data_IF_078151422123
#
_entry.id   IF_078151422123
#
_cell.length_a   1.000
_cell.length_b   1.000
_cell.length_c   1.000
_cell.angle_alpha   90.00
_cell.angle_beta   90.00
_cell.angle_gamma   90.00
#
_symmetry.space_group_name_H-M   'P 1'
#
loop_
_entity.id
_entity.type
_entity.pdbx_description
1 polymer ?
#
# COMPACT_ATOMS: atom_id res chain seq x y z
N UNK A 1 -64.60 26.12 -5.21
CA UNK A 1 -64.76 25.89 -3.97
C UNK A 1 -63.84 26.01 -3.18
N UNK A 2 -63.28 27.54 -2.59
CA UNK A 2 -63.27 27.84 -0.87
C UNK A 2 -62.89 27.12 -0.15
N UNK A 3 -61.58 27.38 0.94
CA UNK A 3 -61.51 28.38 1.48
C UNK A 3 -60.62 28.46 2.11
N UNK A 4 -60.09 29.77 2.13
CA UNK A 4 -58.83 30.12 2.97
C UNK A 4 -58.93 30.77 4.29
N UNK A 5 -58.39 30.03 5.12
CA UNK A 5 -58.01 30.72 6.41
C UNK A 5 -56.64 31.44 6.82
N UNK A 6 -56.61 32.26 7.15
CA UNK A 6 -54.96 33.51 7.77
C UNK A 6 -55.61 33.28 9.36
N UNK A 7 -54.29 33.26 10.07
CA UNK A 7 -54.35 34.12 11.67
C UNK A 7 -53.68 34.37 11.64
N UNK A 8 -53.42 35.91 12.21
CA UNK A 8 -52.09 36.79 11.88
C UNK A 8 -51.89 36.73 13.86
N UNK A 9 -50.73 37.31 14.30
CA UNK A 9 -50.63 38.59 15.79
C UNK A 9 -49.38 37.22 16.07
N UNK A 10 -48.62 37.77 17.42
CA UNK A 10 -47.93 38.75 18.27
C UNK A 10 -46.86 39.36 18.09
N UNK A 11 -45.91 40.43 17.96
CA UNK A 11 -45.07 41.08 18.24
C UNK A 11 -44.99 40.65 19.83
N UNK A 12 -44.09 40.81 20.72
CA UNK A 12 -43.48 40.88 21.79
C UNK A 12 -42.10 41.97 21.81
N UNK A 13 -41.63 43.10 22.15
CA UNK A 13 -40.98 43.73 22.43
C UNK A 13 -40.40 43.59 23.84
N UNK A 14 -39.30 43.38 24.43
CA UNK A 14 -39.02 43.61 25.40
C UNK A 14 -37.63 44.48 25.59
N UNK A 15 -37.34 45.68 26.36
CA UNK A 15 -36.37 46.69 26.52
C UNK A 15 -35.40 46.11 27.47
N UNK A 16 -34.37 47.30 26.40
CA UNK A 16 -32.49 47.56 27.14
C UNK A 16 -32.36 47.97 28.46
N UNK A 17 -31.59 46.98 29.18
CA UNK A 17 -31.19 48.04 30.19
C UNK A 17 -29.40 48.09 30.40
N UNK A 18 -28.86 48.79 30.30
CA UNK A 18 -27.63 49.20 30.25
C UNK A 18 -27.28 49.11 31.70
N UNK A 19 -26.45 48.85 32.14
CA UNK A 19 -25.58 48.97 33.00
C UNK A 19 -24.35 49.43 32.92
N UNK A 20 -23.74 50.25 33.21
CA UNK A 20 -22.42 51.18 33.19
C UNK A 20 -21.51 51.19 34.51
N UNK A 21 -20.44 50.18 34.91
CA UNK A 21 -19.61 50.11 35.67
C UNK A 21 -18.17 50.26 35.20
N UNK A 22 -17.77 51.77 35.31
CA UNK A 22 -16.18 52.20 35.01
C UNK A 22 -15.17 51.56 36.35
N UNK A 23 -14.41 51.18 36.26
CA UNK A 23 -13.28 50.29 36.78
C UNK A 23 -11.68 50.52 36.12
N UNK A 24 -11.48 51.43 36.32
CA UNK A 24 -9.84 51.59 36.77
C UNK A 24 -8.95 50.84 35.67
N UNK A 25 -8.47 51.39 34.74
CA UNK A 25 -6.17 51.17 34.09
C UNK A 25 -5.72 50.91 35.00
N UNK A 26 -5.12 49.41 35.13
CA UNK A 26 -3.98 49.48 35.51
C UNK A 26 -2.77 48.48 34.31
N UNK A 27 -2.14 49.81 33.96
CA UNK A 27 -0.95 49.53 33.00
C UNK A 27 0.21 48.78 33.86
N UNK A 28 -0.01 47.43 33.04
CA UNK A 28 1.13 46.84 33.84
C UNK A 28 1.82 46.45 32.31
N UNK A 29 3.09 46.60 31.71
CA UNK A 29 4.14 46.52 31.16
C UNK A 29 4.50 44.74 30.82
N UNK A 30 4.45 43.89 30.11
CA UNK A 30 4.65 42.71 29.76
C UNK A 30 5.89 42.85 28.95
N UNK A 31 7.04 42.39 29.38
CA UNK A 31 8.13 42.20 28.46
C UNK A 31 7.89 41.03 27.78
N UNK A 32 8.36 41.27 26.28
CA UNK A 32 7.91 40.69 25.28
C UNK A 32 9.47 39.31 25.53
N UNK A 33 8.67 38.31 25.98
CA UNK A 33 9.36 36.99 25.69
C UNK A 33 9.73 36.50 25.02
N UNK A 34 11.06 36.95 24.18
CA UNK A 34 11.38 36.38 22.62
C UNK A 34 10.99 34.98 22.77
N UNK A 35 10.10 34.04 22.61
CA UNK A 35 9.89 32.88 22.23
C UNK A 35 10.65 32.08 21.30
N UNK A 36 11.58 31.09 22.33
CA UNK A 36 12.43 30.30 21.28
C UNK A 36 12.03 29.74 20.14
N UNK A 37 12.41 29.77 18.86
CA UNK A 37 12.07 28.78 17.55
C UNK A 37 11.69 27.48 18.06
N UNK A 38 10.72 26.83 18.60
CA UNK A 38 10.63 26.05 18.64
C UNK A 38 10.79 25.00 17.80
N UNK A 39 12.31 24.43 17.32
CA UNK A 39 12.01 23.23 16.67
C UNK A 39 11.52 22.41 15.90
N UNK A 40 10.49 21.93 14.71
CA UNK A 40 9.93 20.86 15.01
C UNK A 40 10.93 19.53 15.31
N UNK A 41 10.98 19.22 16.62
CA UNK A 41 11.32 17.81 16.80
C UNK A 41 10.66 16.57 16.63
N UNK A 42 9.65 16.90 16.91
CA UNK A 42 8.65 15.86 16.17
C UNK A 42 9.02 14.95 15.29
N UNK A 43 9.40 15.63 14.13
CA UNK A 43 9.68 14.52 12.54
C UNK A 43 10.90 13.85 12.49
N UNK A 44 12.05 14.16 13.82
CA UNK A 44 13.51 13.34 13.56
C UNK A 44 13.81 12.33 13.98
N UNK A 45 12.47 11.48 15.20
CA UNK A 45 13.03 10.05 15.17
C UNK A 45 12.82 9.32 13.90
N UNK A 46 14.06 8.37 13.91
CA UNK A 46 13.77 7.29 13.16
C UNK A 46 13.56 6.30 13.45
N UNK A 47 12.85 5.59 12.45
CA UNK A 47 12.82 4.03 12.72
C UNK A 47 14.13 3.13 13.00
N UNK A 48 14.10 1.92 13.81
CA UNK A 48 15.33 1.33 14.09
C UNK A 48 15.38 -0.14 13.79
N UNK A 49 16.05 -0.48 13.13
CA UNK A 49 16.30 -1.79 12.78
C UNK A 49 16.21 -2.73 13.87
N UNK A 50 15.55 -3.77 14.33
CA UNK A 50 15.92 -4.65 15.44
C UNK A 50 16.13 -5.96 15.06
N UNK A 51 16.04 -6.26 13.98
CA UNK A 51 16.32 -7.64 13.36
C UNK A 51 16.28 -7.40 11.94
N UNK A 52 17.00 -8.41 11.13
CA UNK A 52 16.56 -8.70 10.01
C UNK A 52 17.54 -9.89 9.66
N UNK A 53 16.63 -10.99 8.83
CA UNK A 53 16.90 -12.51 8.47
C UNK A 53 16.62 -12.48 7.64
N UNK A 54 16.98 -13.97 6.87
CA UNK A 54 16.97 -14.83 5.84
C UNK A 54 15.91 -15.92 6.30
N UNK A 55 14.92 -16.07 5.79
CA UNK A 55 13.72 -16.56 6.08
C UNK A 55 13.23 -17.86 5.01
N UNK A 56 13.78 -17.50 3.43
CA UNK A 56 13.56 -18.76 2.58
C UNK A 56 14.50 -18.50 1.64
N UNK A 57 15.35 -19.77 1.19
CA UNK A 57 15.91 -19.51 -0.10
C UNK A 57 16.33 -20.93 -0.57
N UNK A 58 14.97 -21.69 -1.07
CA UNK A 58 15.05 -23.32 -1.42
C UNK A 58 15.11 -23.05 -2.54
N UNK A 59 14.38 -22.32 -3.41
CA UNK A 59 14.88 -21.92 -4.88
C UNK A 59 15.91 -21.44 -5.29
N UNK A 60 16.29 -21.01 -6.41
CA UNK A 60 17.27 -20.63 -7.20
C UNK A 60 16.80 -18.71 -7.22
N UNK A 61 15.71 -18.84 -7.61
CA UNK A 61 15.22 -17.31 -7.63
C UNK A 61 13.81 -17.47 -6.34
N UNK A 62 14.05 -16.52 -5.24
CA UNK A 62 12.82 -16.32 -4.17
C UNK A 62 12.64 -15.09 -4.39
N UNK A 63 11.50 -14.45 -4.65
CA UNK A 63 11.06 -13.05 -4.58
C UNK A 63 9.49 -12.49 -4.79
N UNK A 64 9.34 -11.21 -4.77
CA UNK A 64 8.08 -10.90 -5.32
C UNK A 64 7.39 -11.01 -3.94
N UNK A 65 7.33 -10.65 -2.75
CA UNK A 65 7.06 -11.04 -1.32
C UNK A 65 5.66 -10.58 -0.82
N UNK A 66 4.76 -10.56 -0.07
CA UNK A 66 3.94 -10.10 0.47
C UNK A 66 3.88 -10.91 2.05
N UNK A 67 3.47 -10.28 3.17
CA UNK A 67 2.95 -10.59 4.69
C UNK A 67 1.79 -10.35 5.47
N UNK A 68 1.84 -11.27 5.85
CA UNK A 68 0.01 -10.98 6.30
C UNK A 68 0.55 -11.74 7.85
N UNK A 69 -0.82 -11.39 9.03
CA UNK A 69 -1.01 -12.07 10.03
C UNK A 69 -2.37 -12.40 9.87
N UNK A 70 -2.41 -13.41 10.70
CA UNK A 70 -3.88 -14.10 10.44
C UNK A 70 -4.06 -15.32 11.78
N UNK A 71 -5.16 -15.19 12.36
CA UNK A 71 -5.61 -15.97 13.48
C UNK A 71 -4.23 -16.49 13.99
N UNK A 72 -3.26 -15.29 14.65
CA UNK A 72 -2.25 -15.49 15.20
C UNK A 72 -0.92 -16.30 14.65
N UNK A 73 -1.25 -16.43 13.30
CA UNK A 73 0.08 -16.98 12.67
C UNK A 73 0.22 -15.68 11.44
N UNK A 74 1.54 -15.98 10.81
CA UNK A 74 2.28 -15.37 9.70
C UNK A 74 2.36 -16.01 8.87
N UNK A 75 2.05 -15.27 7.37
CA UNK A 75 2.04 -15.67 6.20
C UNK A 75 2.53 -14.80 5.58
N UNK A 76 3.55 -15.64 4.63
CA UNK A 76 4.38 -14.87 3.69
C UNK A 76 4.28 -15.41 2.51
N UNK A 77 4.31 -14.74 1.63
CA UNK A 77 4.20 -15.72 0.04
C UNK A 77 5.31 -15.04 -0.92
N UNK A 78 5.13 -15.79 -1.78
CA UNK A 78 6.45 -14.88 -2.74
C UNK A 78 6.52 -16.58 -3.94
N UNK A 79 7.52 -15.68 -4.86
CA UNK A 79 7.27 -16.20 -6.26
C UNK A 79 8.76 -17.36 -6.03
N UNK A 80 8.20 -18.64 -6.83
CA UNK A 80 9.62 -19.53 -6.61
C UNK A 80 10.35 -19.77 -8.14
N UNK A 81 11.25 -19.73 -8.21
CA UNK A 81 11.54 -20.40 -9.51
C UNK A 81 13.10 -20.48 -10.00
N UNK A 82 13.60 -20.71 -11.08
CA UNK A 82 14.77 -20.94 -11.80
C UNK A 82 15.33 -19.63 -12.19
N UNK A 83 15.01 -18.70 -12.02
CA UNK A 83 15.20 -17.19 -12.53
C UNK A 83 13.90 -15.99 -12.60
N UNK A 84 14.78 -14.63 -12.40
CA UNK A 84 13.67 -13.76 -12.32
C UNK A 84 12.55 -13.98 -12.89
N UNK A 85 12.31 -14.18 -14.36
CA UNK A 85 12.11 -14.15 -15.30
C UNK A 85 12.24 -15.98 -16.07
N UNK A 86 11.09 -16.72 -15.62
CA UNK A 86 11.62 -18.27 -15.81
C UNK A 86 9.90 -18.62 -16.01
N UNK A 87 9.76 -20.17 -17.01
CA UNK A 87 8.49 -20.15 -17.16
C UNK A 87 8.10 -21.55 -16.20
N UNK A 88 8.74 -21.29 -15.19
CA UNK A 88 8.58 -22.32 -13.60
C UNK A 88 8.13 -21.90 -12.37
N UNK A 89 7.96 -20.39 -12.43
CA UNK A 89 7.61 -19.35 -11.85
C UNK A 89 6.26 -19.94 -10.63
N UNK A 90 6.30 -20.34 -9.93
CA UNK A 90 5.20 -20.67 -8.70
C UNK A 90 5.03 -19.73 -7.57
N UNK A 91 3.90 -20.14 -6.67
CA UNK A 91 3.53 -19.01 -5.63
C UNK A 91 3.90 -20.18 -4.63
N UNK A 92 4.87 -19.52 -3.70
CA UNK A 92 5.42 -19.84 -2.58
C UNK A 92 4.26 -20.11 -1.17
N UNK A 93 3.70 -20.64 -0.54
CA UNK A 93 2.98 -20.02 0.74
C UNK A 93 3.66 -20.26 1.94
N UNK A 94 4.46 -19.80 3.08
CA UNK A 94 5.20 -20.23 4.18
C UNK A 94 4.40 -19.46 5.22
N UNK A 95 4.16 -20.20 6.45
CA UNK A 95 3.87 -19.85 7.89
C UNK A 95 4.73 -19.90 9.06
N UNK A 96 4.38 -19.32 9.51
CA UNK A 96 4.77 -19.23 11.30
C UNK A 96 3.71 -19.21 12.74
N UNK A 97 4.39 -19.67 13.32
CA UNK A 97 3.67 -19.38 14.29
C UNK A 97 4.04 -18.32 15.18
N UNK A 98 5.55 -18.24 15.55
CA UNK A 98 6.56 -17.09 16.47
C UNK A 98 6.94 -16.05 15.58
N UNK A 99 6.84 -16.06 13.98
CA UNK A 99 7.76 -15.23 13.18
C UNK A 99 9.41 -15.96 13.32
N UNK A 100 10.08 -16.56 13.43
CA UNK A 100 11.16 -17.09 13.93
C UNK A 100 11.30 -18.23 13.02
N UNK A 101 10.69 -19.75 13.37
CA UNK A 101 10.69 -20.85 12.12
C UNK A 101 9.69 -20.81 11.39
N UNK A 102 10.30 -20.94 9.76
CA UNK A 102 8.93 -20.85 8.81
C UNK A 102 9.30 -22.29 8.17
N UNK A 103 8.18 -22.83 8.21
CA UNK A 103 8.01 -24.06 7.09
C UNK A 103 6.89 -23.64 5.83
N UNK A 104 7.18 -24.79 4.70
CA UNK A 104 6.36 -24.78 3.90
C UNK A 104 4.80 -24.93 3.83
N UNK A 105 3.88 -24.14 3.75
CA UNK A 105 2.27 -24.55 3.90
C UNK A 105 1.80 -25.13 2.36
N UNK A 106 2.03 -24.06 1.24
CA UNK A 106 1.73 -24.62 0.14
C UNK A 106 2.22 -24.05 -1.08
N UNK A 107 2.53 -24.88 -2.21
CA UNK A 107 3.07 -24.45 -3.47
C UNK A 107 1.86 -24.33 -5.07
N UNK A 108 1.74 -23.30 -5.12
CA UNK A 108 0.72 -23.02 -6.45
C UNK A 108 2.06 -23.07 -7.64
N UNK A 109 1.23 -23.85 -8.81
CA UNK A 109 1.63 -24.15 -9.88
C UNK A 109 0.67 -24.29 -10.73
N UNK A 110 1.30 -23.69 -12.31
CA UNK A 110 0.75 -23.72 -13.26
C UNK A 110 1.37 -24.30 -14.35
N UNK A 111 0.44 -25.10 -15.47
CA UNK A 111 1.80 -25.87 -16.24
C UNK A 111 1.66 -24.65 -17.18
N UNK A 112 0.70 -23.63 -17.64
CA UNK A 112 0.18 -22.72 -18.46
C UNK A 112 1.56 -20.81 -17.84
N UNK A 113 1.46 -20.75 -17.28
CA UNK A 113 1.59 -19.51 -16.41
C UNK A 113 3.24 -19.74 -16.00
N UNK A 114 4.27 -19.03 -16.02
CA UNK A 114 5.15 -18.37 -14.96
C UNK A 114 4.50 -17.10 -14.14
N UNK A 115 3.67 -17.97 -12.49
CA UNK A 115 3.19 -17.16 -11.86
C UNK A 115 3.88 -16.16 -10.98
N UNK A 116 3.46 -15.09 -10.89
CA UNK A 116 4.36 -13.51 -10.37
C UNK A 116 3.82 -13.30 -9.09
N UNK A 117 4.37 -12.13 -8.49
CA UNK A 117 3.69 -11.40 -7.57
C UNK A 117 2.83 -11.24 -6.87
N UNK A 118 3.06 -12.80 -5.79
CA UNK A 118 1.94 -13.05 -5.09
C UNK A 118 1.35 -11.72 -4.32
N UNK A 119 0.38 -11.80 -3.71
CA UNK A 119 -0.23 -10.78 -2.62
C UNK A 119 -0.85 -11.57 -1.99
N UNK A 120 -0.87 -10.99 -0.64
CA UNK A 120 -2.10 -11.60 0.48
C UNK A 120 -3.10 -10.66 0.89
N UNK A 121 -4.51 -11.00 1.55
CA UNK A 121 -5.67 -10.17 2.05
C UNK A 121 -6.41 -11.04 2.45
N UNK A 122 -7.28 -10.67 3.85
CA UNK A 122 -8.09 -11.23 4.17
C UNK A 122 -9.49 -10.84 3.70
N UNK A 123 -10.14 -11.64 3.18
CA UNK A 123 -11.97 -11.36 2.84
C UNK A 123 -12.47 -10.89 3.75
N UNK A 124 -13.72 -10.25 3.77
CA UNK A 124 -15.06 -10.04 5.00
C UNK A 124 -15.42 -11.22 5.41
N UNK A 125 -15.13 -12.27 4.62
CA UNK A 125 -15.88 -13.81 5.13
C UNK A 125 -14.84 -14.24 5.69
N UNK A 126 -13.64 -14.05 5.99
CA UNK A 126 -12.47 -14.53 6.73
C UNK A 126 -11.38 -15.49 5.68
N UNK A 127 -11.78 -15.07 4.63
CA UNK A 127 -10.73 -16.18 3.68
C UNK A 127 -9.48 -15.78 3.47
N UNK A 128 -8.45 -16.60 3.35
CA UNK A 128 -7.27 -15.85 2.79
C UNK A 128 -7.77 -15.63 0.92
N UNK A 129 -7.41 -14.41 0.42
CA UNK A 129 -7.13 -14.54 -0.91
C UNK A 129 -5.53 -13.87 -1.36
N UNK A 130 -5.84 -14.25 -2.27
CA UNK A 130 -4.07 -14.74 -2.71
C UNK A 130 -4.08 -13.98 -4.29
N UNK A 131 -3.93 -12.71 -4.31
CA UNK A 131 -3.79 -12.71 -5.99
C UNK A 131 -2.58 -12.30 -6.58
N UNK A 132 -1.91 -12.71 -8.00
CA UNK A 132 -1.01 -12.96 -8.04
C UNK A 132 -1.08 -12.32 -9.86
N UNK A 133 0.36 -12.49 -10.70
CA UNK A 133 -0.17 -12.81 -12.66
C UNK A 133 0.11 -13.88 -12.50
N UNK A 134 -0.40 -14.20 -13.73
CA UNK A 134 -0.22 -15.50 -14.90
C UNK A 134 1.02 -14.70 -16.14
N UNK A 135 1.83 -15.07 -16.56
CA UNK A 135 2.84 -14.59 -17.45
C UNK A 135 3.18 -16.02 -18.20
N UNK A 136 2.59 -15.31 -19.82
CA UNK A 136 3.16 -16.24 -20.80
C UNK A 136 4.53 -15.35 -22.11
N UNK A 137 5.29 -15.79 -22.04
CA UNK A 137 6.27 -15.40 -22.55
C UNK A 137 6.23 -14.97 -24.08
N UNK A 138 5.57 -15.25 -24.99
CA UNK A 138 5.82 -15.51 -26.74
C UNK A 138 4.11 -15.28 -27.00
N UNK A 139 3.15 -14.70 -26.12
CA UNK A 139 1.80 -14.60 -26.37
C UNK A 139 1.66 -13.13 -26.85
N UNK A 140 0.64 -13.04 -27.63
CA UNK A 140 0.24 -11.26 -27.47
C UNK A 140 0.14 -11.26 -26.85
N UNK A 141 -0.67 -11.57 -25.77
CA UNK A 141 -1.00 -10.65 -24.37
C UNK A 141 -0.65 -11.74 -23.18
N UNK A 142 0.48 -11.21 -23.10
CA UNK A 142 1.13 -11.59 -21.96
C UNK A 142 1.13 -11.76 -20.60
N UNK A 143 0.09 -11.01 -20.07
CA UNK A 143 -0.26 -11.13 -18.37
C UNK A 143 -1.32 -11.16 -18.51
N UNK A 144 -2.42 -12.07 -17.49
CA UNK A 144 -3.25 -12.27 -17.01
C UNK A 144 -3.12 -12.16 -15.19
N UNK A 145 -4.15 -11.34 -14.40
CA UNK A 145 -3.67 -11.50 -12.95
C UNK A 145 -5.61 -12.32 -12.81
N UNK A 146 -4.76 -12.90 -11.69
CA UNK A 146 -5.40 -14.26 -11.16
C UNK A 146 -5.51 -14.13 -9.91
N UNK A 147 -6.60 -14.43 -9.24
CA UNK A 147 -7.17 -14.83 -8.14
C UNK A 147 -7.05 -16.40 -6.98
N UNK A 148 -6.36 -16.90 -6.09
CA UNK A 148 -6.90 -18.00 -5.27
C UNK A 148 -7.53 -17.86 -3.95
N UNK A 149 -8.27 -18.58 -3.67
CA UNK A 149 -8.93 -18.51 -2.26
C UNK A 149 -8.71 -19.41 -1.23
N UNK A 150 -8.64 -19.44 -0.45
CA UNK A 150 -8.57 -20.51 0.87
C UNK A 150 -9.32 -20.56 1.88
N UNK A 151 -9.96 -21.38 2.53
CA UNK A 151 -10.68 -21.62 3.52
C UNK A 151 -10.38 -22.04 4.55
N UNK A 152 -8.99 -22.60 4.58
CA UNK A 152 -8.51 -23.37 5.54
C UNK A 152 -7.57 -23.21 5.92
N UNK A 153 -7.53 -21.55 6.02
CA UNK A 153 -5.83 -21.06 7.09
C UNK A 153 -4.57 -21.30 5.50
N UNK A 154 -4.78 -21.49 4.01
CA UNK A 154 -3.33 -21.35 3.40
C UNK A 154 -3.42 -23.04 3.16
N UNK A 155 -3.66 -24.00 3.75
CA UNK A 155 -3.46 -25.86 3.18
C UNK A 155 -3.90 -25.63 1.80
N UNK A 156 -4.92 -25.33 1.34
CA UNK A 156 -5.75 -25.67 -0.03
C UNK A 156 -5.72 -24.22 -0.56
N UNK A 157 -6.15 -24.71 -1.67
CA UNK A 157 -6.25 -23.24 -2.76
C UNK A 157 -7.38 -23.73 -4.05
N UNK A 158 -8.05 -22.61 -4.51
CA UNK A 158 -8.85 -23.11 -5.19
C UNK A 158 -8.23 -22.59 -6.53
N UNK A 159 -8.28 -23.26 -8.12
CA UNK A 159 -8.17 -23.38 -8.93
C UNK A 159 -7.78 -21.62 -9.36
N UNK A 160 -7.13 -21.23 -9.84
CA UNK A 160 -6.47 -19.62 -10.44
C UNK A 160 -7.34 -19.46 -11.27
N UNK A 161 -8.47 -17.99 -11.30
CA UNK A 161 -9.11 -17.55 -11.51
C UNK A 161 -8.77 -16.38 -12.18
N UNK A 162 -9.13 -16.17 -13.63
CA UNK A 162 -9.03 -14.47 -14.33
C UNK A 162 -9.29 -13.50 -13.57
N UNK A 163 -8.97 -12.37 -13.11
CA UNK A 163 -9.88 -11.47 -12.51
C UNK A 163 -8.84 -10.00 -13.78
N UNK A 164 -9.91 -9.39 -13.51
CA UNK A 164 -10.14 -8.05 -14.89
C UNK A 164 -9.58 -8.44 -15.95
N UNK A 165 -9.60 -7.94 -17.01
CA UNK A 165 -9.07 -7.63 -18.29
C UNK A 165 -7.63 -8.06 -18.56
N UNK A 166 -7.91 -8.84 -19.88
CA UNK A 166 -6.09 -9.10 -20.11
C UNK A 166 -5.51 -8.24 -20.51
N UNK A 167 -3.71 -8.57 -20.28
CA UNK A 167 -3.09 -7.70 -20.52
C UNK A 167 -3.43 -6.23 -19.20
N UNK A 168 -4.02 -6.58 -18.33
CA UNK A 168 -3.86 -5.34 -17.03
C UNK A 168 -3.64 -6.45 -15.79
N UNK A 169 -2.45 -5.67 -15.49
CA UNK A 169 -1.95 -6.32 -14.15
C UNK A 169 -2.83 -5.21 -12.90
N UNK A 170 -3.27 -6.08 -12.09
CA UNK A 170 -4.14 -5.87 -10.77
C UNK A 170 -2.68 -6.01 -9.59
N UNK A 171 -2.26 -5.31 -9.45
CA UNK A 171 -0.88 -5.43 -8.76
C UNK A 171 -1.14 -5.64 -7.17
N UNK A 172 -2.55 -5.55 -6.43
CA UNK A 172 -2.28 -5.50 -4.93
C UNK A 172 -3.71 -5.21 -4.96
N UNK A 173 -4.73 -6.16 -4.13
CA UNK A 173 -6.33 -5.66 -3.97
C UNK A 173 -6.60 -5.46 -2.45
N UNK A 174 -7.02 -4.30 -2.20
CA UNK A 174 -7.08 -3.77 -0.96
C UNK A 174 -8.94 -3.76 -0.63
N UNK A 175 -8.95 -4.07 0.78
CA UNK A 175 -10.76 -3.88 0.57
C UNK A 175 -10.68 -2.92 1.80
N UNK A 176 -11.71 -2.34 1.34
CA UNK A 176 -12.31 -1.62 1.57
C UNK A 176 -14.20 -0.85 1.83
N UNK A 177 -14.31 -1.06 3.27
CA UNK A 177 -16.37 -0.88 3.34
C UNK A 177 -16.85 -2.22 2.22
N UNK A 178 -16.45 -3.03 2.63
CA UNK A 178 -16.77 -4.50 2.08
C UNK A 178 -16.68 -4.95 0.61
N UNK A 179 -15.57 -3.88 0.02
CA UNK A 179 -15.25 -4.03 -1.53
C UNK A 179 -13.99 -4.24 -1.59
N UNK A 180 -13.71 -5.10 -2.48
CA UNK A 180 -12.50 -5.28 -2.72
C UNK A 180 -12.09 -4.18 -4.02
N UNK A 181 -11.03 -3.05 -3.97
CA UNK A 181 -9.98 -2.28 -4.67
C UNK A 181 -8.85 -2.69 -5.24
N UNK A 182 -8.38 -2.52 -6.69
CA UNK A 182 -7.21 -2.69 -7.29
C UNK A 182 -6.93 -1.67 -8.43
N UNK A 183 -5.45 -1.28 -8.29
CA UNK A 183 -5.20 -0.68 -9.48
C UNK A 183 -5.09 -1.53 -10.16
N UNK A 184 -5.01 -1.53 -11.78
CA UNK A 184 -4.38 -2.08 -12.80
C UNK A 184 -3.97 -1.57 -13.71
N UNK A 185 -2.90 -1.88 -14.28
CA UNK A 185 -1.67 -0.83 -15.34
C UNK A 185 -2.14 -1.89 -16.69
N UNK A 186 -2.03 -1.57 -17.49
CA UNK A 186 -1.78 -1.95 -18.62
C UNK A 186 -0.18 -2.24 -19.35
N UNK A 187 -0.05 -3.51 -19.58
CA UNK A 187 1.19 -4.51 -19.83
C UNK A 187 2.09 -4.16 -21.28
N UNK A 188 1.76 -2.79 -22.02
CA UNK A 188 2.04 -2.30 -23.44
C UNK A 188 3.52 -2.63 -23.12
N UNK A 189 4.37 -2.99 -23.97
CA UNK A 189 5.94 -3.24 -24.33
C UNK A 189 6.52 -1.33 -24.42
N UNK A 190 5.17 -0.76 -24.55
CA UNK A 190 5.82 0.31 -25.14
C UNK A 190 5.01 1.56 -23.62
N UNK A 191 5.82 1.71 -22.60
CA UNK A 191 5.84 2.45 -21.34
C UNK A 191 4.58 3.43 -21.76
N UNK A 192 4.97 4.37 -22.38
CA UNK A 192 4.52 5.57 -22.60
C UNK A 192 2.88 5.06 -23.25
N UNK A 193 2.57 4.15 -23.15
CA UNK A 193 1.11 3.84 -23.75
C UNK A 193 0.50 2.79 -22.72
N UNK A 194 1.10 2.59 -21.25
CA UNK A 194 0.65 2.29 -20.79
C UNK A 194 -0.84 3.09 -19.82
N UNK A 195 -1.56 2.39 -19.63
CA UNK A 195 -3.36 2.91 -19.10
C UNK A 195 -2.97 2.17 -17.65
N UNK A 196 -4.20 3.10 -16.78
CA UNK A 196 -3.84 2.95 -15.48
C UNK A 196 -5.65 2.35 -15.27
N UNK A 197 -5.83 1.78 -14.91
CA UNK A 197 -7.51 1.33 -14.28
C UNK A 197 -7.41 1.50 -12.99
N UNK A 198 -9.24 1.47 -12.51
CA UNK A 198 -9.44 1.10 -11.27
C UNK A 198 -10.46 0.16 -11.71
N UNK A 199 -10.27 -0.96 -10.59
CA UNK A 199 -11.18 -2.08 -10.35
C UNK A 199 -11.79 -2.24 -8.94
N UNK A 200 -13.11 -2.83 -8.65
CA UNK A 200 -13.65 -2.95 -7.74
C UNK A 200 -14.27 -4.23 -7.54
N UNK A 201 -14.08 -4.95 -6.64
CA UNK A 201 -15.44 -6.70 -6.63
C UNK A 201 -15.83 -6.38 -5.05
N UNK A 202 -17.17 -7.59 -5.39
CA UNK A 202 -17.75 -7.33 -3.87
C UNK A 202 -17.15 -8.98 -3.29
N UNK A 203 -16.63 -10.11 -3.82
CA UNK A 203 -16.35 -10.61 -3.28
C UNK A 203 -15.05 -11.69 -3.66
N UNK A 204 -13.84 -10.58 -4.32
CA UNK A 204 -12.55 -10.31 -4.67
C UNK A 204 -12.12 -11.25 -5.84
N UNK A 205 -13.20 -11.50 -6.39
CA UNK A 205 -13.35 -13.00 -7.39
C UNK A 205 -13.74 -12.42 -9.20
N UNK A 206 -14.87 -11.27 -8.73
CA UNK A 206 -14.85 -10.72 -9.54
C UNK A 206 -15.15 -9.31 -9.93
N UNK A 207 -14.16 -8.78 -10.63
CA UNK A 207 -13.67 -7.50 -11.02
C UNK A 207 -14.44 -6.46 -12.05
N UNK A 208 -15.05 -5.56 -11.39
CA UNK A 208 -15.71 -4.72 -12.20
C UNK A 208 -14.74 -3.75 -12.84
N UNK A 209 -14.37 -3.09 -13.81
CA UNK A 209 -14.06 -1.82 -13.92
C UNK A 209 -14.82 -0.62 -13.69
N UNK A 210 -14.14 0.12 -12.54
CA UNK A 210 -14.60 0.99 -12.15
C UNK A 210 -14.06 2.45 -12.39
N UNK A 211 -13.39 2.57 -12.85
CA UNK A 211 -12.63 3.53 -14.03
C UNK A 211 -11.71 2.98 -14.85
N UNK A 212 -12.37 3.19 -16.33
CA UNK A 212 -11.55 3.22 -17.40
C UNK A 212 -10.05 3.34 -17.63
N UNK A 213 -10.15 4.19 -17.64
CA UNK A 213 -8.88 5.16 -17.58
C UNK A 213 -8.57 6.13 -16.46
N UNK A 214 -7.68 6.44 -15.82
CA UNK A 214 -7.44 7.54 -14.90
C UNK A 214 -6.60 8.07 -15.58
N UNK A 215 -6.52 9.37 -15.48
CA UNK A 215 -5.67 10.75 -15.60
C UNK A 215 -4.55 10.52 -14.54
N UNK A 216 -3.81 9.22 -14.68
CA UNK A 216 -2.42 9.21 -13.96
C UNK A 216 -1.50 9.86 -15.54
N UNK A 217 0.03 10.00 -15.12
CA UNK A 217 0.90 10.12 -15.63
C UNK A 217 1.47 8.52 -16.88
N UNK A 218 1.49 8.69 -18.09
CA UNK A 218 2.18 7.76 -18.73
C UNK A 218 2.87 7.32 -18.37
N UNK A 219 2.74 5.55 -18.56
CA UNK A 219 4.42 5.03 -17.72
C UNK A 219 4.37 4.55 -16.20
N UNK A 220 2.88 4.49 -16.06
CA UNK A 220 2.29 4.08 -14.87
C UNK A 220 3.06 2.33 -14.87
N UNK A 221 2.81 1.99 -13.45
CA UNK A 221 3.26 0.37 -13.17
C UNK A 221 2.70 0.00 -11.90
N UNK A 222 3.64 -0.74 -10.65
CA UNK A 222 3.25 -1.06 -9.96
C UNK A 222 2.51 -0.28 -9.08
N UNK A 223 1.92 -0.56 -8.39
CA UNK A 223 1.06 0.66 -7.00
C UNK A 223 0.92 -0.43 -5.42
N UNK A 224 0.37 0.40 -4.96
CA UNK A 224 -0.52 0.23 -3.52
C UNK A 224 -1.24 1.44 -3.41
N UNK A 225 -2.40 0.91 -2.84
CA UNK A 225 -4.08 1.99 -2.76
C UNK A 225 -3.78 1.74 -1.17
N UNK A 226 -4.13 3.04 -0.32
CA UNK A 226 -4.43 2.99 1.30
C UNK A 226 -5.93 3.89 0.97
N UNK A 227 -6.57 3.10 1.89
CA UNK A 227 -7.63 4.06 2.34
C UNK A 227 -7.75 4.51 3.82
N UNK A 228 -7.53 5.82 3.79
CA UNK A 228 -7.61 6.39 4.80
C UNK A 228 -8.80 6.46 5.99
N UNK A 229 -8.61 7.21 7.61
CA UNK A 229 -9.23 7.12 8.56
C UNK A 229 -11.06 7.76 8.01
N UNK A 230 -10.27 9.14 6.71
CA UNK A 230 -11.25 9.84 6.60
C UNK A 230 -12.09 9.63 5.12
N UNK A 231 -11.97 8.37 4.94
CA UNK A 231 -12.63 7.81 3.62
C UNK A 231 -11.51 8.22 2.75
N UNK A 232 -10.36 8.50 2.69
CA UNK A 232 -9.88 9.59 1.39
C UNK A 232 -9.08 8.26 0.84
N UNK A 233 -8.47 8.16 -0.06
CA UNK A 233 -7.59 7.05 -0.66
C UNK A 233 -5.95 7.63 -0.92
N UNK A 234 -5.27 7.36 -0.90
CA UNK A 234 -3.43 7.35 -1.31
C UNK A 234 -3.56 6.09 -2.32
N UNK A 235 -2.86 6.54 -3.26
CA UNK A 235 -2.23 5.80 -4.73
C UNK A 235 -0.53 5.77 -4.52
N UNK A 236 0.30 4.81 -4.55
CA UNK A 236 1.85 5.26 -4.57
C UNK A 236 2.14 4.77 -5.91
N UNK A 237 2.02 4.95 -6.49
CA UNK A 237 2.48 4.60 -8.54
C UNK A 237 3.95 4.61 -8.71
N UNK A 238 4.27 3.39 -9.03
CA UNK A 238 5.47 3.71 -9.57
C UNK A 238 5.49 4.03 -10.99
N UNK A 239 6.53 4.89 -11.22
CA UNK A 239 6.65 5.59 -12.63
C UNK A 239 7.71 5.26 -13.32
N UNK A 240 8.11 4.93 -15.02
CA UNK A 240 8.75 3.94 -15.62
C UNK A 240 9.30 5.34 -16.89
N UNK A 241 8.41 6.14 -17.27
CA UNK A 241 8.98 7.19 -18.53
C UNK A 241 9.44 8.65 -17.74
N UNK A 242 9.63 9.52 -18.49
CA UNK A 242 10.47 10.34 -18.13
C UNK A 242 11.64 10.19 -17.25
N UNK A 243 11.65 10.90 -16.07
CA UNK A 243 12.95 10.97 -14.81
C UNK A 243 12.15 9.88 -14.18
N UNK A 244 11.37 8.94 -14.32
CA UNK A 244 10.70 8.24 -13.86
C UNK A 244 10.50 8.12 -11.52
N UNK A 245 9.88 9.90 -11.76
CA UNK A 245 10.13 9.77 -10.47
C UNK A 245 8.52 9.08 -10.22
N UNK A 246 8.19 8.82 -8.76
CA UNK A 246 7.05 8.43 -8.22
C UNK A 246 6.28 9.41 -8.26
N UNK A 247 4.36 8.78 -8.83
CA UNK A 247 3.38 9.83 -8.15
C UNK A 247 2.53 9.27 -7.11
N UNK A 248 2.17 10.28 -6.81
CA UNK A 248 1.37 9.73 -5.54
C UNK A 248 -0.19 10.60 -6.01
N UNK A 249 -1.24 9.54 -6.04
CA UNK A 249 -2.42 9.67 -6.42
C UNK A 249 -3.91 9.67 -5.04
N UNK A 250 -4.88 10.57 -5.54
CA UNK A 250 -5.66 10.69 -3.91
C UNK A 250 -6.67 10.97 -5.19
N UNK A 251 -7.57 10.54 -4.05
CA UNK A 251 -8.90 10.69 -4.44
C UNK A 251 -10.37 10.72 -3.12
N UNK A 252 -11.25 10.78 -3.28
CA UNK A 252 -12.01 10.85 -2.31
C UNK A 252 -13.49 9.61 -2.80
N UNK A 253 -14.29 9.36 -1.84
CA UNK A 253 -15.39 8.47 -2.31
C UNK A 253 -16.24 9.01 -3.77
N UNK A 254 -16.53 8.58 -4.91
CA UNK A 254 -16.42 7.11 -4.72
C UNK A 254 -15.52 6.86 -5.81
N UNK A 255 -14.52 7.61 -5.32
CA UNK A 255 -12.74 7.35 -6.15
C UNK A 255 -12.95 6.99 -7.69
N UNK A 256 -13.75 7.35 -8.13
CA UNK A 256 -13.71 7.38 -9.67
C UNK A 256 -12.84 8.86 -10.34
N UNK A 257 -12.60 10.24 -9.35
CA UNK A 257 -11.75 11.13 -9.55
C UNK A 257 -10.38 10.94 -9.00
N UNK A 258 -9.22 10.93 -9.31
CA UNK A 258 -7.96 11.01 -8.81
C UNK A 258 -7.01 12.16 -9.55
N UNK A 259 -6.60 12.80 -8.46
CA UNK A 259 -5.48 13.57 -8.48
C UNK A 259 -4.45 13.46 -8.22
N UNK A 260 -3.23 13.78 -9.35
CA UNK A 260 -1.73 13.08 -9.04
C UNK A 260 -1.13 14.28 -8.82
N UNK A 261 0.10 14.10 -8.26
CA UNK A 261 1.40 14.83 -7.83
C UNK A 261 2.56 13.72 -8.18
N UNK A 262 3.55 14.84 -8.45
CA UNK A 262 4.83 13.54 -8.51
C UNK A 262 5.39 13.85 -7.58
N UNK A 263 6.33 12.93 -7.13
CA UNK A 263 6.88 12.73 -5.95
C UNK A 263 8.62 12.88 -5.98
N UNK A 264 9.07 13.40 -4.70
CA UNK A 264 10.62 13.27 -4.91
C UNK A 264 11.57 12.25 -5.15
N UNK A 265 11.03 10.83 -5.38
CA UNK A 265 11.73 9.94 -5.72
C UNK A 265 11.64 9.09 -6.41
N UNK A 266 12.52 8.29 -7.44
CA UNK A 266 12.45 7.27 -8.11
C UNK A 266 12.19 5.86 -7.10
N UNK A 267 11.02 5.06 -7.53
CA UNK A 267 10.31 3.90 -6.55
C UNK A 267 10.46 2.54 -7.09
N UNK A 268 10.24 1.53 -6.75
CA UNK A 268 9.62 0.37 -7.12
C UNK A 268 9.47 -0.66 -6.15
N UNK A 269 8.29 -1.63 -6.75
CA UNK A 269 7.68 -2.55 -5.84
C UNK A 269 7.22 -1.86 -4.60
N UNK A 270 6.04 -1.08 -4.49
CA UNK A 270 5.47 0.09 -3.63
C UNK A 270 4.55 -0.73 -2.55
N UNK A 271 5.17 -0.83 -1.14
CA UNK A 271 3.98 -0.68 -0.22
C UNK A 271 3.94 0.56 0.49
N UNK A 272 2.98 0.47 1.68
CA UNK A 272 2.30 1.52 2.00
C UNK A 272 1.71 0.71 3.28
N UNK A 273 1.65 1.51 4.64
CA UNK A 273 1.18 1.37 5.63
C UNK A 273 0.68 2.75 6.39
N UNK A 274 -0.44 3.12 7.25
CA UNK A 274 -0.70 4.19 7.76
C UNK A 274 -0.52 3.20 9.37
N UNK A 275 0.17 4.18 10.43
CA UNK A 275 0.45 3.91 11.62
C UNK A 275 -0.78 4.84 12.44
N UNK A 276 -0.55 4.39 13.79
CA UNK A 276 -1.92 4.13 14.77
C UNK A 276 -1.97 5.80 14.69
N UNK A 277 -0.95 6.68 14.46
CA UNK A 277 -0.66 8.08 15.09
C UNK A 277 -1.21 9.03 13.65
N UNK A 278 -1.27 8.48 12.42
CA UNK A 278 -1.78 8.93 11.14
C UNK A 278 -0.92 8.89 10.67
N UNK A 279 0.74 8.86 11.07
CA UNK A 279 1.79 8.76 9.93
C UNK A 279 1.67 7.65 8.66
N UNK A 280 2.42 7.98 7.52
CA UNK A 280 2.39 7.25 6.34
C UNK A 280 3.40 6.38 6.40
N UNK A 281 4.20 5.11 6.21
CA UNK A 281 5.42 4.65 5.88
C UNK A 281 5.29 3.85 4.66
N UNK A 282 5.85 3.77 3.92
CA UNK A 282 6.33 3.54 2.71
C UNK A 282 7.64 2.62 2.77
N UNK A 283 7.26 1.40 2.26
CA UNK A 283 8.40 0.59 1.58
C UNK A 283 8.58 0.62 0.44
N UNK A 284 9.66 0.31 -0.18
CA UNK A 284 9.95 0.74 -1.25
C UNK A 284 11.72 -0.15 -2.36
N UNK A 285 11.82 -0.10 -3.17
CA UNK A 285 13.41 0.18 -3.91
C UNK A 285 13.61 1.52 -4.03
N UNK A 286 14.42 2.04 -3.49
CA UNK A 286 15.13 2.96 -4.31
C UNK A 286 16.25 2.79 -4.86
N UNK A 287 16.64 3.52 -5.73
CA UNK A 287 17.90 3.30 -7.29
C UNK A 287 18.77 4.05 -6.95
N UNK A 288 18.79 5.53 -6.31
CA UNK A 288 20.03 6.34 -5.96
C UNK A 288 21.15 6.03 -5.01
N UNK A 289 21.77 5.22 -5.40
CA UNK A 289 23.17 5.30 -5.00
C UNK A 289 23.30 3.43 -4.64
N UNK A 290 23.00 2.63 -5.94
CA UNK A 290 22.14 1.38 -5.43
C UNK A 290 21.14 1.36 -4.68
N UNK A 291 20.73 -0.07 -5.89
CA UNK A 291 19.32 -0.61 -5.27
C UNK A 291 19.47 -1.44 -4.22
N UNK A 292 18.32 -0.77 -2.96
CA UNK A 292 18.31 -1.25 -2.13
C UNK A 292 16.67 -1.26 -1.65
N UNK A 293 16.43 -1.78 -0.80
CA UNK A 293 15.18 -2.09 0.51
C UNK A 293 14.75 -1.10 1.31
N UNK A 294 14.32 -0.02 1.32
CA UNK A 294 14.08 1.23 2.21
C UNK A 294 12.56 1.81 2.59
N UNK A 295 12.56 2.28 4.10
CA UNK A 295 11.53 2.70 4.27
C UNK A 295 12.08 3.90 4.37
N UNK A 296 10.76 4.77 4.27
CA UNK A 296 10.11 6.03 3.73
C UNK A 296 9.26 6.62 4.68
N UNK A 297 9.13 8.04 5.34
CA UNK A 297 8.35 8.88 5.60
C UNK A 297 7.47 9.21 4.15
N UNK A 298 6.12 9.12 4.10
CA UNK A 298 5.49 9.59 3.22
C UNK A 298 4.31 11.02 3.81
N UNK A 299 5.16 12.29 2.83
CA UNK A 299 4.13 13.49 3.29
C UNK A 299 2.91 13.93 2.39
N UNK A 300 1.79 13.12 2.24
CA UNK A 300 1.28 13.43 1.48
C UNK A 300 0.93 14.62 1.28
N UNK A 301 0.79 16.03 2.07
CA UNK A 301 0.59 16.99 1.90
C UNK A 301 1.80 18.22 1.34
N UNK A 302 3.18 17.31 1.01
CA UNK A 302 4.01 17.95 0.47
C UNK A 302 4.17 17.22 -0.95
N UNK A 303 3.89 16.08 -0.98
CA UNK A 303 4.09 15.46 -2.20
C UNK A 303 5.45 14.99 -1.80
N UNK A 304 6.35 14.34 -0.58
CA UNK A 304 7.86 13.99 -0.20
C UNK A 304 7.90 12.40 0.35
N UNK A 305 8.34 11.89 -0.21
CA UNK A 305 9.05 11.07 0.11
C UNK A 305 10.66 11.26 1.15
N UNK A 306 10.53 11.14 2.44
CA UNK A 306 11.70 11.40 2.93
C UNK A 306 12.71 9.10 3.36
N UNK A 307 13.59 9.39 2.86
CA UNK A 307 14.18 7.74 3.39
C UNK A 307 14.83 7.87 4.88
N UNK A 308 14.19 6.91 5.61
CA UNK A 308 14.58 7.24 6.98
C UNK A 308 15.27 5.91 7.12
N UNK A 309 15.01 4.50 7.12
CA UNK A 309 15.75 3.19 7.45
C UNK A 309 16.12 2.72 5.91
N UNK A 310 17.48 2.17 5.35
CA UNK A 310 17.80 1.12 4.61
C UNK A 310 17.95 0.34 5.58
N UNK A 311 17.24 -1.30 4.99
CA UNK A 311 17.36 -2.41 4.89
C UNK A 311 18.80 -2.94 4.58
N UNK A 312 19.06 -4.18 5.30
CA UNK A 312 20.27 -4.96 4.47
C UNK A 312 19.81 -5.40 3.28
N UNK A 313 20.14 -4.92 2.13
CA UNK A 313 19.73 -5.09 0.69
C UNK A 313 20.57 -4.95 0.08
N UNK A 314 20.34 -5.02 -1.18
CA UNK A 314 21.09 -4.84 -2.12
C UNK A 314 20.93 -5.94 -3.87
N UNK A 315 21.13 -5.36 -5.11
CA UNK A 315 21.18 -5.89 -6.34
C UNK A 315 19.37 -6.10 -6.75
N UNK A 316 18.97 -7.17 -6.89
CA UNK A 316 17.80 -7.39 -7.48
C UNK A 316 16.96 -7.51 -5.80
N UNK A 317 15.86 -7.08 -5.81
CA UNK A 317 15.68 -6.76 -3.81
C UNK A 317 14.15 -5.68 -3.80
N UNK A 318 13.53 -5.76 -3.13
CA UNK A 318 12.07 -5.23 -2.50
C UNK A 318 10.93 -5.59 -2.37
N UNK A 319 9.52 -5.16 -2.72
CA UNK A 319 8.36 -5.55 -2.78
C UNK A 319 8.01 -6.27 -1.74
N UNK A 320 7.92 -5.49 -0.73
CA UNK A 320 7.72 -5.50 1.04
C UNK A 320 6.05 -5.83 1.18
N UNK A 321 6.21 -6.58 2.04
CA UNK A 321 4.96 -6.99 2.58
C UNK A 321 4.85 -6.52 4.22
N UNK A 322 4.29 -5.83 4.63
CA UNK A 322 3.82 -4.90 5.83
C UNK A 322 3.07 -5.33 6.78
N UNK A 323 3.53 -5.71 7.90
CA UNK A 323 2.30 -5.81 8.99
C UNK A 323 2.91 -4.87 10.24
N UNK A 324 2.23 -4.58 11.17
CA UNK A 324 2.00 -3.95 12.23
C UNK A 324 1.63 -4.51 13.37
N UNK A 325 2.72 -5.40 14.25
CA UNK A 325 2.08 -5.70 15.06
C UNK A 325 3.37 -6.30 16.62
N UNK A 326 2.51 -5.67 17.52
CA UNK A 326 3.33 -5.42 19.04
C UNK A 326 4.25 -4.66 19.07
N UNK A 327 4.29 -3.35 18.82
CA UNK A 327 4.69 -2.35 18.66
C UNK A 327 5.64 -2.60 17.53
N UNK A 328 6.02 -3.45 16.73
CA UNK A 328 7.37 -3.72 15.50
C UNK A 328 6.31 -3.27 14.40
N UNK A 329 6.80 -3.23 13.37
CA UNK A 329 6.79 -3.01 11.86
C UNK A 329 7.58 -4.41 11.63
N UNK A 330 6.81 -5.61 10.84
CA UNK A 330 7.12 -6.87 10.62
C UNK A 330 7.28 -6.75 9.30
N UNK A 331 8.44 -6.64 8.35
CA UNK A 331 8.64 -6.18 6.98
C UNK A 331 9.28 -7.74 6.37
N UNK A 332 8.22 -8.55 5.63
CA UNK A 332 8.92 -9.19 4.58
C UNK A 332 9.37 -8.72 3.12
N UNK A 333 10.91 -9.39 3.02
CA UNK A 333 11.65 -8.43 1.55
C UNK A 333 11.76 -9.33 0.94
N UNK A 334 12.47 -9.72 -0.34
CA UNK A 334 13.50 -10.36 -1.02
C UNK A 334 14.95 -9.20 -1.31
N UNK A 335 15.82 -9.84 -1.34
CA UNK A 335 17.22 -9.67 -1.87
C UNK A 335 17.79 -10.63 -2.45
N UNK A 336 19.16 -9.89 -3.62
CA UNK A 336 20.04 -10.63 -3.60
C UNK A 336 21.43 -10.55 -3.31
N UNK A 337 21.69 -9.66 -2.22
CA UNK A 337 22.83 -9.42 -1.20
C UNK A 337 23.91 -10.09 -1.03
N UNK A 338 23.10 -11.59 -0.56
CA UNK A 338 24.23 -12.67 -0.31
C UNK A 338 24.04 -13.67 -1.03
N UNK A 339 24.27 -13.80 -2.39
CA UNK A 339 24.99 -14.36 -3.08
C UNK A 339 23.68 -14.30 -4.42
N UNK A 340 23.06 -14.91 -3.37
CA UNK A 340 21.00 -15.70 -4.42
C UNK A 340 20.06 -15.03 -3.68
N UNK A 341 19.03 -14.69 -4.70
CA UNK A 341 17.77 -14.13 -4.83
C UNK A 341 17.35 -15.14 -3.49
N UNK A 342 16.77 -13.81 -2.12
CA UNK A 342 16.55 -14.82 -1.11
C UNK A 342 15.48 -14.31 -0.05
N UNK A 343 14.79 -14.50 0.41
CA UNK A 343 13.46 -13.56 1.42
C UNK A 343 13.96 -13.63 2.58
N UNK A 344 13.94 -12.36 3.07
CA UNK A 344 13.92 -12.11 4.13
C UNK A 344 12.59 -11.24 4.98
N UNK A 345 12.92 -11.74 6.57
CA UNK A 345 12.03 -10.56 7.57
C UNK A 345 12.91 -10.00 8.42
N UNK A 346 12.28 -8.36 8.38
CA UNK A 346 13.15 -7.72 9.02
C UNK A 346 12.13 -6.70 10.06
N UNK A 347 12.01 -6.49 11.19
CA UNK A 347 11.56 -6.12 12.55
C UNK A 347 12.06 -4.71 12.98
N UNK A 348 11.16 -3.84 12.57
CA UNK A 348 11.65 -2.28 12.72
C UNK A 348 10.49 -1.77 13.75
N UNK A 349 11.40 -1.31 14.96
CA UNK A 349 10.76 -0.05 15.80
C UNK A 349 10.46 0.94 15.03
N UNK A 350 9.14 1.70 15.28
CA UNK A 350 9.06 2.75 14.88
C UNK A 350 8.84 3.56 16.20
N UNK A 351 9.74 4.93 16.25
CA UNK A 351 9.19 5.68 17.10
C UNK A 351 7.80 6.32 16.96
N UNK A 352 7.61 6.01 18.81
CA UNK A 352 6.28 7.32 18.56
C UNK A 352 6.63 8.72 18.46
N UNK A 353 4.95 9.06 17.68
CA UNK A 353 5.18 10.70 17.60
C UNK A 353 4.96 11.65 19.24
N UNK A 354 6.17 12.25 18.98
CA UNK A 354 6.34 13.28 20.04
C UNK A 354 4.95 14.59 19.88
#
# INVERSE_FOLDING_TARGET
MKHRQRFCGSVSTATLLLLLISGGVSSRAFAADKGAAGGDASVNAKPVLVESRRIWDKAKHNAFTDLLRHKDRWYCVFREGSAHVSPDGALRVIVSDDGETWESLALITSPKYDLRDAKLTKTPDGRLMLNGAGMIADAKVRYYSMVWFSSDDGRTWTEGKQIGDPGFWLWRSQWHNGNAYSMGYSTERERTQRKLRLYRSKDGGDFDTLVEQLSAPAGCGEDTVLFMKDQSALCLLRHETGDKMAQLGTASPPYTDWTWRDLNLRIGGPNMIQLPDGRILAATRLYAGGARTSLSWLDPKNGKLTEVLKLPSGGDTSYAGLVLHEGLLWISYYSSHESKTSIYLAKVRIPEAR
#
